data_IF_520904445200
#
_entry.id   IF_520904445200
#
_cell.length_a   1.000
_cell.length_b   1.000
_cell.length_c   1.000
_cell.angle_alpha   90.00
_cell.angle_beta   90.00
_cell.angle_gamma   90.00
#
_symmetry.space_group_name_H-M   'P 1'
#
loop_
_entity.id
_entity.type
_entity.pdbx_description
1 polymer ?
#
# COMPACT_ATOMS: atom_id res chain seq x y z
N UNK A 1 -10.50 -10.09 -17.41
CA UNK A 1 -9.54 -10.25 -16.21
C UNK A 1 -9.78 -10.09 -15.06
N UNK A 2 -10.14 -10.06 -13.60
CA UNK A 2 -10.18 -9.75 -12.67
C UNK A 2 -9.61 -8.79 -11.90
N UNK A 3 -9.94 -7.11 -12.07
CA UNK A 3 -8.94 -6.48 -11.56
C UNK A 3 -8.59 -6.53 -9.39
N UNK A 4 -7.42 -6.84 -9.84
CA UNK A 4 -7.09 -6.78 -8.43
C UNK A 4 -7.18 -5.41 -7.92
N UNK A 5 -7.89 -5.46 -6.53
CA UNK A 5 -8.43 -4.00 -5.91
C UNK A 5 -7.23 -3.85 -5.06
N UNK A 6 -5.98 -4.37 -4.73
CA UNK A 6 -5.25 -4.05 -3.92
C UNK A 6 -4.41 -2.58 -4.69
N UNK A 7 -3.94 -2.41 -5.14
CA UNK A 7 -2.76 -1.33 -6.10
C UNK A 7 -3.96 0.12 -5.60
N UNK A 8 -5.38 0.07 -6.31
CA UNK A 8 -6.38 0.92 -6.24
C UNK A 8 -6.72 1.27 -4.68
N UNK A 9 -7.10 0.47 -4.12
CA UNK A 9 -7.28 0.81 -2.79
C UNK A 9 -6.13 1.34 -1.86
N UNK A 10 -4.84 0.58 -2.34
CA UNK A 10 -3.42 1.09 -1.39
C UNK A 10 -3.40 2.84 -1.72
N UNK A 11 -3.57 2.87 -2.87
CA UNK A 11 -2.76 4.36 -3.64
C UNK A 11 -4.01 5.03 -2.89
N UNK A 12 -5.40 5.01 -2.80
CA UNK A 12 -6.67 5.76 -2.08
C UNK A 12 -6.53 5.88 -0.99
N UNK A 13 -5.83 5.43 0.34
CA UNK A 13 -5.68 5.18 1.49
C UNK A 13 -4.60 5.80 1.63
N UNK A 14 -3.52 5.71 0.80
CA UNK A 14 -2.42 6.67 1.21
C UNK A 14 -2.34 8.26 1.02
N UNK A 15 -3.08 8.48 -0.07
CA UNK A 15 -3.80 9.89 -0.10
C UNK A 15 -4.65 10.18 0.58
N UNK A 16 -5.32 9.54 1.34
CA UNK A 16 -6.72 10.13 2.53
C UNK A 16 -5.40 10.35 3.66
N UNK A 17 -4.47 9.52 3.49
CA UNK A 17 -3.49 9.69 5.07
C UNK A 17 -2.32 10.80 4.99
N UNK A 18 -2.46 11.71 3.50
CA UNK A 18 -1.80 12.41 3.29
C UNK A 18 -0.01 12.52 2.90
N UNK A 19 0.42 11.08 2.81
CA UNK A 19 1.77 10.80 3.04
C UNK A 19 2.05 10.46 1.60
N UNK A 20 3.84 10.29 1.52
CA UNK A 20 4.42 10.37 -0.01
C UNK A 20 4.35 8.53 -0.06
N UNK A 21 4.51 8.35 -1.11
CA UNK A 21 5.66 6.76 -1.14
C UNK A 21 6.37 6.25 -0.35
N UNK A 22 6.89 7.29 -0.38
CA UNK A 22 8.93 7.54 0.42
C UNK A 22 8.35 7.54 1.54
N UNK A 23 7.45 8.08 2.36
CA UNK A 23 6.96 7.94 4.14
C UNK A 23 6.35 6.83 3.80
N UNK A 24 5.29 6.57 3.45
CA UNK A 24 4.51 5.01 3.44
C UNK A 24 5.62 3.78 4.10
N UNK A 25 6.41 3.61 2.91
CA UNK A 25 7.85 2.60 2.90
C UNK A 25 8.54 2.48 3.97
N UNK A 26 8.91 3.74 4.52
CA UNK A 26 9.79 4.17 5.42
C UNK A 26 8.76 3.62 6.91
N UNK A 27 7.64 3.80 6.94
CA UNK A 27 7.19 3.84 8.44
C UNK A 27 6.66 2.11 8.15
N UNK A 28 6.73 1.82 7.00
CA UNK A 28 6.40 0.07 7.27
C UNK A 28 7.62 -0.73 7.47
N UNK A 29 8.42 -0.33 7.62
CA UNK A 29 10.17 -0.81 8.18
C UNK A 29 10.86 -1.17 6.60
N UNK A 30 10.88 -0.08 5.81
CA UNK A 30 11.39 -0.29 4.41
C UNK A 30 12.66 0.41 4.20
N UNK A 31 13.88 0.34 3.82
CA UNK A 31 15.02 1.14 3.55
C UNK A 31 14.74 2.61 2.81
N UNK A 32 14.71 3.64 3.61
CA UNK A 32 14.61 4.68 2.81
C UNK A 32 15.13 4.96 0.82
N UNK A 33 16.31 3.86 0.65
CA UNK A 33 16.93 4.24 -0.61
C UNK A 33 15.51 3.61 -1.90
N UNK A 34 15.13 2.24 -1.07
CA UNK A 34 13.93 1.49 -1.62
C UNK A 34 12.67 1.54 -1.52
N UNK A 35 12.08 2.49 -0.79
CA UNK A 35 10.96 2.56 -0.26
C UNK A 35 9.77 2.71 -1.27
N UNK A 36 10.05 4.26 -1.73
CA UNK A 36 9.17 4.66 -2.67
C UNK A 36 9.37 3.75 -3.94
N UNK A 37 10.43 3.19 -4.71
CA UNK A 37 10.31 2.20 -5.68
C UNK A 37 9.36 1.20 -5.08
N UNK A 38 9.31 0.70 -4.52
CA UNK A 38 8.70 -0.80 -3.65
C UNK A 38 7.05 0.04 -3.57
N UNK A 39 6.89 1.04 -3.10
CA UNK A 39 5.62 1.86 -2.72
C UNK A 39 4.99 1.62 -4.36
N UNK A 40 5.69 2.24 -5.33
CA UNK A 40 5.01 2.65 -6.44
C UNK A 40 4.76 1.12 -7.55
N UNK A 41 5.78 0.08 -7.16
CA UNK A 41 5.65 -1.03 -7.68
C UNK A 41 3.60 -1.78 -7.10
N UNK A 42 3.94 -1.69 -5.58
CA UNK A 42 2.42 -2.08 -5.12
C UNK A 42 1.00 -1.12 -5.87
N UNK A 43 1.47 0.10 -6.00
CA UNK A 43 0.18 1.17 -6.56
C UNK A 43 -0.35 0.96 -7.98
N UNK A 44 0.61 0.30 -8.53
CA UNK A 44 1.13 0.05 -10.16
C UNK A 44 0.61 -1.67 -10.28
N UNK A 45 0.33 -2.22 -9.05
CA UNK A 45 0.26 -3.63 -9.26
C UNK A 45 1.23 -4.55 -10.22
N UNK A 46 2.80 -4.03 -10.05
CA UNK A 46 3.65 -4.57 -10.65
C UNK A 46 3.92 -5.51 -9.53
N UNK A 47 3.86 -5.42 -8.36
CA UNK A 47 3.97 -6.85 -6.97
C UNK A 47 2.62 -6.36 -6.31
N UNK A 48 2.48 -7.71 -5.66
CA UNK A 48 0.99 -7.71 -4.53
C UNK A 48 2.34 -7.74 -3.11
N UNK A 49 1.83 -6.87 -2.15
CA UNK A 49 2.59 -7.25 -0.83
C UNK A 49 1.65 -8.53 -0.63
N UNK A 50 2.81 -8.98 0.34
CA UNK A 50 2.04 -9.94 1.38
C UNK A 50 1.07 -9.69 2.45
N UNK A 51 0.47 -10.38 2.86
CA UNK A 51 -0.80 -10.47 3.97
C UNK A 51 0.19 -9.30 5.12
N UNK A 52 1.69 -9.70 5.54
CA UNK A 52 1.92 -8.96 6.50
C UNK A 52 2.74 -7.75 6.49
N UNK A 53 2.58 -7.75 4.78
CA UNK A 53 2.86 -6.05 4.39
C UNK A 53 1.95 -5.49 4.72
N UNK A 54 0.65 -5.91 3.91
CA UNK A 54 -0.92 -5.47 4.06
C UNK A 54 -1.31 -5.14 5.39
N UNK A 55 -0.78 -5.88 6.21
CA UNK A 55 -1.58 -5.64 7.71
C UNK A 55 -0.23 -4.34 8.06
N UNK A 56 1.34 -3.95 7.92
CA UNK A 56 1.65 -3.20 8.34
C UNK A 56 0.98 -1.78 7.76
N UNK A 57 0.58 -1.51 6.42
CA UNK A 57 0.19 -0.63 5.49
C UNK A 57 -1.15 -0.25 6.08
N UNK A 58 -2.07 -1.36 6.39
CA UNK A 58 -3.21 -0.90 6.71
C UNK A 58 -3.14 -0.16 8.52
N UNK A 59 -2.17 -0.65 9.24
CA UNK A 59 -2.05 -0.03 10.23
C UNK A 59 -1.37 1.22 10.51
N UNK A 60 -0.43 1.60 9.34
CA UNK A 60 0.07 2.78 9.23
C UNK A 60 -0.98 3.65 8.76
N UNK A 61 -1.56 3.53 8.18
CA UNK A 61 -2.80 4.08 6.93
C UNK A 61 -4.41 4.33 7.43
N UNK A 62 -4.52 3.91 8.50
CA UNK A 62 -5.73 3.67 9.65
C UNK A 62 -7.19 3.30 8.89
N UNK A 63 -6.71 2.13 8.54
CA UNK A 63 -7.71 1.25 7.91
C UNK A 63 -7.73 0.04 8.10
N UNK A 64 -8.99 -0.81 8.07
CA UNK A 64 -8.91 -2.38 8.48
C UNK A 64 -7.99 -2.96 7.07
N UNK A 65 -7.51 -4.22 7.16
CA UNK A 65 -7.11 -4.87 6.43
C UNK A 65 -8.04 -5.51 5.26
N UNK A 66 -9.53 -5.65 5.59
CA UNK A 66 -10.06 -5.81 4.32
C UNK A 66 -10.45 -4.94 2.98
N UNK A 67 -10.40 -3.63 3.44
CA UNK A 67 -10.03 -2.37 2.97
C UNK A 67 -9.50 -2.57 1.48
N UNK A 68 -8.35 -3.38 1.48
CA UNK A 68 -7.98 -3.78 0.28
C UNK A 68 -8.09 -4.52 -0.44
N UNK A 69 -9.34 -5.31 -0.44
CA UNK A 69 -9.56 -6.09 -1.19
C UNK A 69 -11.13 -6.12 -1.74
N UNK A 70 -12.14 -4.84 -0.24
CA UNK A 70 -13.19 -4.44 -1.28
C UNK A 70 -13.10 -3.77 -2.44
N UNK A 71 -13.62 -4.77 -4.20
CA UNK A 71 -13.71 -4.48 -4.93
C UNK A 71 -14.99 -3.17 -4.98
N UNK A 72 -14.98 -2.11 -5.76
CA UNK A 72 -15.77 -1.02 -5.82
C UNK A 72 -17.59 -1.95 -6.68
#
# INVERSE_FOLDING_TARGET
MENNPIPVRLKQARKRAGITQKKLGVMIGMDEGSASGRMNHYEKGRHTPDISTLKKIAEVLGVPLNYFFCED
#
